data_IF_104448223142
#
_entry.id   IF_104448223142
#
_cell.length_a   1.000
_cell.length_b   1.000
_cell.length_c   1.000
_cell.angle_alpha   90.00
_cell.angle_beta   90.00
_cell.angle_gamma   90.00
#
_symmetry.space_group_name_H-M   'P 1'
#
loop_
_entity.id
_entity.type
_entity.pdbx_description
1 polymer ?
#
# COMPACT_ATOMS: atom_id res chain seq x y z
N UNK A 1 -18.40 -5.60 2.10
CA UNK A 1 -18.64 -6.36 3.18
C UNK A 1 -18.90 -5.07 4.38
N UNK A 2 -19.83 -5.19 5.33
CA UNK A 2 -20.78 -4.47 6.35
C UNK A 2 -19.41 -4.05 7.10
N UNK A 3 -18.95 -3.20 6.83
CA UNK A 3 -17.88 -2.51 8.30
C UNK A 3 -18.78 -2.63 9.93
N UNK A 4 -17.78 -3.40 10.52
CA UNK A 4 -18.06 -3.66 12.17
C UNK A 4 -18.31 -2.62 12.87
N UNK A 5 -19.08 -2.23 13.23
CA UNK A 5 -19.14 -1.08 14.57
C UNK A 5 -17.67 -1.01 15.50
N UNK A 6 -17.34 -2.19 15.71
CA UNK A 6 -16.10 -2.27 16.59
C UNK A 6 -14.98 -1.64 15.90
N UNK A 7 -14.39 -2.37 14.01
CA UNK A 7 -13.42 -1.66 13.97
C UNK A 7 -13.57 0.08 12.83
N UNK A 8 -15.18 0.87 13.59
CA UNK A 8 -15.15 1.70 12.69
C UNK A 8 -14.58 2.91 14.12
N UNK A 9 -14.91 2.39 15.45
CA UNK A 9 -14.08 2.70 16.99
C UNK A 9 -13.06 2.79 16.83
N UNK A 10 -12.21 1.51 16.35
CA UNK A 10 -10.82 1.10 16.46
C UNK A 10 -9.84 2.52 15.72
N UNK A 11 -10.42 2.24 14.12
CA UNK A 11 -10.09 2.81 13.31
C UNK A 11 -10.01 4.48 13.46
N UNK A 12 -11.13 4.72 13.96
CA UNK A 12 -11.69 6.37 13.71
C UNK A 12 -10.33 7.41 13.47
N UNK A 13 -9.35 7.13 14.68
CA UNK A 13 -8.28 8.67 15.13
C UNK A 13 -7.59 8.29 13.97
N UNK A 14 -7.30 7.35 12.94
CA UNK A 14 -6.70 7.09 12.02
C UNK A 14 -7.56 7.47 10.63
N UNK A 15 -8.79 7.40 10.83
CA UNK A 15 -9.35 8.14 9.54
C UNK A 15 -9.31 9.69 9.55
N UNK A 16 -9.68 9.63 10.75
CA UNK A 16 -9.86 11.41 10.82
C UNK A 16 -8.58 11.78 10.79
N UNK A 17 -7.21 11.41 10.99
CA UNK A 17 -5.98 11.78 10.55
C UNK A 17 -5.83 11.69 8.74
N UNK A 18 -6.44 10.36 8.64
CA UNK A 18 -6.54 10.89 7.03
C UNK A 18 -7.02 11.53 6.45
N UNK A 19 -8.31 11.51 6.92
CA UNK A 19 -9.40 13.14 6.35
C UNK A 19 -8.01 14.78 6.26
N UNK A 20 -7.32 14.66 7.31
CA UNK A 20 -6.61 16.00 7.73
C UNK A 20 -6.06 15.63 6.13
N UNK A 21 -5.22 14.95 5.63
CA UNK A 21 -4.44 15.16 4.69
C UNK A 21 -5.13 15.23 3.69
N UNK A 22 -6.19 15.05 3.46
CA UNK A 22 -7.05 15.07 1.86
C UNK A 22 -7.70 16.59 2.40
N UNK A 23 -6.84 17.28 3.36
CA UNK A 23 -7.44 18.58 3.54
C UNK A 23 -8.14 19.07 4.58
N UNK A 24 -9.18 17.96 5.20
CA UNK A 24 -9.87 18.53 6.29
C UNK A 24 -9.32 19.34 7.05
N UNK A 25 -10.32 20.15 7.53
CA UNK A 25 -9.85 21.48 8.41
C UNK A 25 -10.96 21.62 8.99
N UNK A 26 -10.41 21.15 10.53
CA UNK A 26 -11.55 22.00 11.45
C UNK A 26 -11.84 23.88 11.42
N UNK A 27 -13.21 24.30 11.33
CA UNK A 27 -13.10 25.39 11.27
C UNK A 27 -12.93 26.12 13.02
N UNK A 28 -13.00 25.61 13.69
CA UNK A 28 -13.40 25.89 15.13
C UNK A 28 -12.43 25.37 16.06
N UNK A 29 -13.42 24.24 16.21
CA UNK A 29 -12.66 23.36 17.17
C UNK A 29 -12.73 21.68 17.00
N UNK A 30 -11.94 20.91 16.97
CA UNK A 30 -11.00 19.53 16.47
C UNK A 30 -11.82 18.93 17.38
N UNK A 31 -12.26 18.92 18.31
CA UNK A 31 -12.53 17.95 19.31
C UNK A 31 -13.87 17.79 19.19
N UNK A 32 -14.57 19.16 18.40
CA UNK A 32 -16.58 18.61 18.33
C UNK A 32 -16.52 18.68 16.94
N UNK A 33 -15.35 19.00 16.15
CA UNK A 33 -15.54 18.06 14.54
C UNK A 33 -15.04 16.66 14.36
N UNK A 34 -14.19 16.78 14.87
CA UNK A 34 -14.54 14.70 16.10
C UNK A 34 -15.33 14.14 16.19
N UNK A 35 -15.77 14.54 17.33
CA UNK A 35 -17.38 14.09 17.56
C UNK A 35 -18.52 13.66 16.62
N UNK A 36 -18.55 15.31 15.56
CA UNK A 36 -19.59 14.99 14.52
C UNK A 36 -18.95 13.96 13.35
N UNK A 37 -18.09 13.79 12.98
CA UNK A 37 -17.64 13.09 12.16
C UNK A 37 -17.84 11.28 12.92
N UNK A 38 -17.31 11.31 13.88
CA UNK A 38 -17.47 10.32 14.68
C UNK A 38 -19.12 9.67 14.73
N UNK A 39 -20.08 10.50 14.82
CA UNK A 39 -21.44 10.40 15.17
C UNK A 39 -21.98 10.02 13.85
N UNK A 40 -21.57 10.76 12.68
CA UNK A 40 -22.03 10.38 11.64
C UNK A 40 -21.64 9.08 10.66
N UNK A 41 -20.32 8.71 11.19
CA UNK A 41 -19.91 7.26 11.11
C UNK A 41 -20.45 6.32 11.36
N UNK A 42 -21.10 6.79 12.93
CA UNK A 42 -21.94 5.60 13.63
C UNK A 42 -23.29 5.55 12.52
N UNK A 43 -23.74 6.38 12.95
CA UNK A 43 -24.90 6.85 12.35
C UNK A 43 -25.00 6.30 10.57
N UNK A 44 -23.98 5.80 10.10
CA UNK A 44 -23.61 5.14 8.76
C UNK A 44 -23.57 5.83 7.57
N UNK A 45 -23.83 7.49 8.02
CA UNK A 45 -24.16 8.52 7.09
C UNK A 45 -23.55 8.07 5.75
N UNK A 46 -23.70 8.15 4.60
CA UNK A 46 -23.21 8.08 3.33
C UNK A 46 -21.82 8.11 3.25
N UNK A 47 -22.30 9.71 2.94
CA UNK A 47 -20.71 10.20 2.62
C UNK A 47 -19.65 10.13 3.87
N UNK A 48 -20.03 10.12 4.71
CA UNK A 48 -19.13 9.48 5.74
C UNK A 48 -18.38 8.18 5.82
N UNK A 49 -19.06 7.11 5.01
CA UNK A 49 -18.90 5.90 5.07
C UNK A 49 -18.38 5.78 3.77
N UNK A 50 -18.53 6.53 2.76
CA UNK A 50 -18.09 6.29 1.13
C UNK A 50 -16.33 6.73 1.43
N UNK A 51 -16.25 7.57 2.56
CA UNK A 51 -14.92 8.34 2.76
C UNK A 51 -13.93 7.32 3.79
N UNK A 52 -15.16 6.69 4.45
CA UNK A 52 -14.42 5.88 5.50
C UNK A 52 -14.04 4.11 4.75
N UNK A 53 -14.79 4.01 3.67
CA UNK A 53 -14.15 2.83 2.92
C UNK A 53 -13.50 3.07 1.64
N UNK A 54 -13.00 4.33 1.58
CA UNK A 54 -11.76 5.01 1.08
C UNK A 54 -10.43 5.17 1.62
N UNK A 55 -10.84 5.25 2.79
CA UNK A 55 -9.96 5.31 3.54
C UNK A 55 -9.20 3.82 4.46
N UNK A 56 -10.00 2.91 4.19
CA UNK A 56 -9.43 1.66 4.27
C UNK A 56 -9.09 0.57 3.08
N UNK A 57 -9.09 1.10 1.56
CA UNK A 57 -8.34 1.03 0.40
C UNK A 57 -7.34 1.38 0.44
N UNK A 58 -6.82 3.20 1.04
CA UNK A 58 -6.33 3.28 0.84
C UNK A 58 -5.00 2.78 2.23
N UNK A 59 -5.58 2.57 3.31
CA UNK A 59 -4.97 1.85 4.61
C UNK A 59 -4.71 0.51 4.10
N UNK A 60 -5.63 -0.35 3.68
CA UNK A 60 -4.91 -1.32 2.84
C UNK A 60 -3.89 -1.20 1.71
N UNK A 61 -4.10 -0.54 0.89
CA UNK A 61 -2.98 -0.73 -0.07
C UNK A 61 -1.84 -0.21 0.32
N UNK A 62 -1.74 0.97 1.22
CA UNK A 62 -0.60 1.37 2.43
C UNK A 62 -0.13 0.37 3.07
N UNK A 63 -0.69 -0.68 3.66
CA UNK A 63 -0.26 -1.46 4.41
C UNK A 63 0.17 -2.52 3.78
N UNK A 64 -0.34 -2.92 2.58
CA UNK A 64 0.35 -4.10 1.79
C UNK A 64 1.78 -3.25 1.17
N UNK A 65 1.87 -2.23 0.84
CA UNK A 65 2.84 -1.30 0.29
C UNK A 65 3.59 -1.05 1.47
N UNK A 66 3.44 -1.24 2.30
CA UNK A 66 4.47 -0.72 3.84
C UNK A 66 4.99 -2.04 4.00
N UNK A 67 4.52 -3.16 4.45
CA UNK A 67 4.85 -4.65 4.56
C UNK A 67 5.61 -4.81 3.31
N UNK A 68 5.25 -4.97 2.11
CA UNK A 68 6.27 -4.96 1.00
C UNK A 68 7.56 -4.09 0.72
N UNK A 69 7.12 -3.11 0.79
CA UNK A 69 8.89 -2.16 1.56
C UNK A 69 9.85 -2.16 2.49
N UNK A 70 9.45 -3.16 3.29
CA UNK A 70 10.59 -3.71 4.78
C UNK A 70 10.62 -4.59 3.90
N UNK A 71 9.92 -5.64 3.60
CA UNK A 71 10.72 -6.88 2.91
C UNK A 71 11.43 -7.00 1.53
N UNK A 72 11.31 -5.54 0.56
CA UNK A 72 11.65 -5.01 -0.52
C UNK A 72 12.89 -4.60 -0.07
N UNK A 73 12.85 -4.19 0.29
CA UNK A 73 14.48 -3.59 1.01
C UNK A 73 15.50 -4.19 1.27
N UNK A 74 15.25 -5.78 2.34
CA UNK A 74 15.60 -6.85 2.60
C UNK A 74 15.74 -7.44 0.99
N UNK A 75 14.78 -7.87 0.44
CA UNK A 75 15.11 -8.43 -0.95
C UNK A 75 15.81 -8.21 -2.15
N UNK A 76 15.78 -6.26 -2.22
CA UNK A 76 16.66 -5.52 -2.90
C UNK A 76 18.36 -6.34 -2.74
N UNK A 77 18.92 -6.53 -1.34
CA UNK A 77 19.86 -7.06 -0.90
C UNK A 77 20.12 -8.21 -1.26
N UNK A 78 19.41 -9.58 -1.05
CA UNK A 78 19.20 -10.34 -1.61
C UNK A 78 19.40 -11.03 -2.86
N UNK A 79 18.77 -10.01 -3.68
CA UNK A 79 18.25 -10.68 -4.98
C UNK A 79 19.69 -9.76 -5.62
N UNK A 80 20.18 -8.84 -5.39
CA UNK A 80 21.48 -8.26 -6.41
C UNK A 80 22.69 -9.39 -6.52
N UNK A 81 23.23 -8.98 -7.43
CA UNK A 81 24.03 -10.20 -8.32
C UNK A 81 23.42 -12.19 -8.51
N UNK A 82 22.48 -11.77 -8.15
CA UNK A 82 21.36 -13.30 -8.37
C UNK A 82 21.21 -12.97 -9.85
N UNK A 83 20.86 -14.17 -10.58
CA UNK A 83 20.70 -14.82 -12.02
C UNK A 83 19.31 -14.95 -12.19
N UNK A 84 18.10 -13.86 -12.63
CA UNK A 84 16.51 -14.48 -13.21
C UNK A 84 16.39 -15.06 -14.03
N UNK A 85 15.82 -16.03 -14.80
CA UNK A 85 15.65 -16.24 -16.13
C UNK A 85 14.09 -15.53 -17.04
N UNK A 86 14.80 -15.18 -17.89
CA UNK A 86 13.66 -14.54 -18.60
C UNK A 86 13.23 -14.22 -20.02
N UNK A 87 12.59 -15.01 -20.46
CA UNK A 87 12.19 -14.95 -22.04
C UNK A 87 13.73 -16.42 -22.49
N UNK A 88 13.30 -16.94 -21.95
CA UNK A 88 14.64 -17.79 -22.46
C UNK A 88 16.07 -17.82 -22.26
N UNK A 89 16.57 -16.57 -21.64
CA UNK A 89 17.59 -15.84 -21.17
C UNK A 89 17.88 -15.80 -19.85
N UNK A 90 18.76 -16.07 -19.36
CA UNK A 90 19.45 -15.47 -17.92
C UNK A 90 20.35 -14.33 -17.93
N UNK A 91 19.93 -13.18 -17.24
CA UNK A 91 20.60 -11.83 -16.67
C UNK A 91 20.97 -11.74 -15.19
N UNK A 92 21.72 -11.44 -15.35
CA UNK A 92 22.20 -10.87 -13.49
C UNK A 92 21.63 -10.12 -13.02
N UNK A 93 21.13 -9.60 -11.84
CA UNK A 93 20.53 -8.78 -11.02
C UNK A 93 21.64 -7.39 -10.82
N UNK A 94 21.33 -6.21 -11.56
CA UNK A 94 22.46 -5.39 -11.17
C UNK A 94 21.77 -4.36 -9.96
N UNK A 95 20.39 -4.16 -10.22
CA UNK A 95 19.35 -3.46 -9.09
C UNK A 95 18.37 -3.79 -9.13
N UNK A 96 17.29 -3.10 -8.48
CA UNK A 96 15.85 -3.36 -8.42
C UNK A 96 15.12 -1.68 -7.40
N UNK A 97 14.29 -1.19 -8.46
CA UNK A 97 13.55 -0.04 -7.90
C UNK A 97 11.96 -0.31 -7.75
N UNK A 98 11.42 -0.11 -6.65
CA UNK A 98 10.41 -0.11 -6.52
C UNK A 98 9.26 1.28 -6.42
N UNK A 99 8.37 0.52 -7.43
CA UNK A 99 7.28 2.34 -7.79
C UNK A 99 6.02 1.57 -6.68
N UNK A 100 4.94 2.87 -7.48
CA UNK A 100 3.93 2.43 -6.47
C UNK A 100 3.33 1.13 -6.36
N UNK A 101 3.08 0.91 -7.98
CA UNK A 101 2.08 -0.79 -7.95
C UNK A 101 2.75 -1.62 -9.61
N UNK A 102 4.50 -1.49 -9.50
CA UNK A 102 5.26 -1.73 -10.03
C UNK A 102 6.53 -2.16 -9.59
N UNK A 103 7.35 -3.26 -9.89
CA UNK A 103 8.88 -3.28 -9.72
C UNK A 103 9.25 -3.35 -11.13
N UNK A 104 10.83 -2.38 -10.83
CA UNK A 104 11.97 -2.94 -11.79
C UNK A 104 12.76 -3.44 -11.81
N UNK A 105 13.24 -4.38 -12.37
CA UNK A 105 14.33 -5.20 -12.44
C UNK A 105 15.40 -4.40 -13.37
N UNK A 106 16.76 -3.92 -12.94
CA UNK A 106 17.77 -3.75 -13.73
C UNK A 106 18.70 -4.45 -13.60
N UNK A 107 19.34 -5.34 -15.31
CA UNK A 107 20.24 -5.55 -15.69
C UNK A 107 21.04 -5.05 -16.76
N UNK A 108 22.23 -5.68 -16.50
CA UNK A 108 23.18 -5.28 -17.68
C UNK A 108 22.66 -5.35 -19.06
N UNK A 109 21.30 -5.50 -19.70
CA UNK A 109 21.16 -5.85 -21.09
C UNK A 109 19.65 -4.98 -21.28
N UNK A 110 18.73 -5.48 -19.91
CA UNK A 110 17.41 -4.98 -19.59
C UNK A 110 16.91 -4.51 -18.61
N UNK A 111 15.94 -3.83 -18.57
CA UNK A 111 14.99 -3.07 -17.37
C UNK A 111 13.46 -4.05 -17.86
N UNK A 112 13.22 -4.81 -16.57
CA UNK A 112 12.07 -5.78 -16.82
C UNK A 112 11.16 -4.80 -15.65
N UNK A 113 9.68 -4.42 -16.06
CA UNK A 113 8.85 -4.04 -15.21
C UNK A 113 7.82 -4.82 -15.23
N UNK A 114 7.32 -5.21 -13.94
CA UNK A 114 6.77 -6.09 -13.63
C UNK A 114 5.56 -5.78 -11.93
N UNK A 115 4.15 -5.80 -12.63
CA UNK A 115 3.40 -5.44 -11.59
C UNK A 115 3.34 -5.91 -9.98
N UNK A 116 3.41 -5.94 -9.12
CA UNK A 116 3.35 -6.56 -7.82
C UNK A 116 2.35 -7.94 -7.72
N UNK A 117 1.49 -8.00 -8.74
CA UNK A 117 0.76 -9.13 -8.47
C UNK A 117 1.18 -10.61 -8.99
N UNK A 118 2.28 -9.89 -9.42
CA UNK A 118 3.42 -11.55 -10.32
C UNK A 118 4.50 -11.33 -9.93
N UNK A 119 4.65 -10.78 -8.69
CA UNK A 119 5.88 -11.03 -7.69
C UNK A 119 6.82 -11.95 -7.35
N UNK A 120 5.25 -13.35 -6.43
CA UNK A 120 5.58 -14.75 -6.31
C UNK A 120 5.95 -15.55 -7.27
N UNK A 121 5.54 -15.13 -8.55
CA UNK A 121 5.89 -15.89 -9.92
C UNK A 121 7.68 -15.48 -10.48
N UNK A 122 8.14 -14.62 -10.18
CA UNK A 122 8.87 -14.17 -10.64
C UNK A 122 9.93 -14.68 -9.54
N UNK A 123 9.46 -14.30 -8.56
CA UNK A 123 10.85 -14.68 -7.16
C UNK A 123 11.32 -16.37 -7.19
N UNK A 124 9.97 -17.29 -8.31
CA UNK A 124 10.45 -18.49 -8.58
C UNK A 124 11.28 -18.94 -9.36
N UNK A 125 11.44 -17.53 -10.68
CA UNK A 125 12.54 -18.03 -11.89
C UNK A 125 13.35 -17.00 -11.76
N UNK A 126 14.07 -17.32 -9.87
CA UNK A 126 14.93 -16.38 -9.87
C UNK A 126 16.22 -17.65 -9.47
N UNK A 127 17.27 -17.67 -9.95
CA UNK A 127 18.13 -18.92 -9.65
C UNK A 127 19.34 -18.44 -8.26
N UNK A 128 19.12 -19.41 -7.37
CA UNK A 128 19.87 -18.84 -6.49
C UNK A 128 21.16 -19.55 -6.78
#
# INVERSE_FOLDING_TARGET
MSTNENQKIELFEEFYEWLKTDGLKPKKSERLHKRKIFASLLASDKMTIDNFNDFLKDRNSTAYIKQVKEDEITLIGELIGKKIKYKSAEYEIKNMEFLENEFLIITEKIKMKIPYEKFEEIKKEIII
#
